data_IF_012315076167
#
_entry.id   IF_012315076167
#
_cell.length_a   1.000
_cell.length_b   1.000
_cell.length_c   1.000
_cell.angle_alpha   90.00
_cell.angle_beta   90.00
_cell.angle_gamma   90.00
#
_symmetry.space_group_name_H-M   'P 1'
#
loop_
_entity.id
_entity.type
_entity.pdbx_description
1 polymer ?
#
# COMPACT_ATOMS: atom_id res chain seq x y z
N UNK A 1 -4.93 -5.06 -8.59
CA UNK A 1 -5.17 -6.35 -7.61
C UNK A 1 -4.88 -6.25 -6.36
N UNK A 2 -3.50 -5.25 -6.27
CA UNK A 2 -2.81 -4.86 -4.71
C UNK A 2 -3.88 -4.05 -3.83
N UNK A 3 -4.80 -3.00 -4.06
CA UNK A 3 -5.41 -2.34 -3.87
C UNK A 3 -6.68 -3.47 -3.15
N UNK A 4 -6.93 -4.39 -3.91
CA UNK A 4 -8.25 -5.54 -3.47
C UNK A 4 -7.53 -6.57 -2.12
N UNK A 5 -6.41 -6.68 -2.33
CA UNK A 5 -5.37 -7.23 -1.14
C UNK A 5 -5.46 -6.22 0.21
N UNK A 6 -5.37 -5.05 0.06
CA UNK A 6 -5.05 -3.99 0.87
C UNK A 6 -6.42 -4.23 1.49
N UNK A 7 -7.77 -3.89 0.91
CA UNK A 7 -8.92 -3.72 1.96
C UNK A 7 -9.13 -5.47 2.34
N UNK A 8 -8.88 -6.67 2.10
CA UNK A 8 -8.52 -7.61 2.75
C UNK A 8 -7.88 -7.91 3.90
N UNK A 9 -6.72 -7.18 3.62
CA UNK A 9 -5.96 -7.21 4.94
C UNK A 9 -6.00 -6.17 6.03
N UNK A 10 -6.95 -4.67 5.51
CA UNK A 10 -7.74 -4.03 6.70
C UNK A 10 -8.70 -4.59 7.15
N UNK A 11 -9.77 -4.99 6.47
CA UNK A 11 -10.63 -6.02 7.47
C UNK A 11 -10.22 -7.11 8.24
N UNK A 12 -9.00 -7.86 7.87
CA UNK A 12 -8.37 -8.71 8.22
C UNK A 12 -7.82 -8.30 9.97
N UNK A 13 -7.35 -6.85 10.30
CA UNK A 13 -6.54 -6.62 10.59
C UNK A 13 -7.18 -5.81 12.01
N UNK A 14 -8.02 -4.80 11.53
CA UNK A 14 -9.14 -3.59 11.81
C UNK A 14 -10.48 -4.08 11.71
N UNK A 15 -11.41 -5.12 11.47
CA UNK A 15 -12.17 -6.07 11.49
C UNK A 15 -13.28 -5.87 10.57
N UNK A 16 -14.45 -6.45 10.52
CA UNK A 16 -15.04 -6.24 9.12
C UNK A 16 -15.86 -4.55 9.03
N UNK A 17 -16.36 -4.03 10.35
CA UNK A 17 -16.46 -2.50 10.44
C UNK A 17 -15.28 -1.52 10.28
N UNK A 18 -13.89 -2.33 10.19
CA UNK A 18 -12.90 -1.47 9.78
C UNK A 18 -13.03 0.31 9.29
N UNK A 19 -12.71 1.05 10.00
CA UNK A 19 -12.41 2.38 9.90
C UNK A 19 -11.21 3.25 9.13
N UNK A 20 -10.98 3.53 7.48
CA UNK A 20 -10.03 3.08 7.14
C UNK A 20 -9.48 4.70 6.09
N UNK A 21 -8.81 5.35 6.68
CA UNK A 21 -8.00 6.19 6.15
C UNK A 21 -7.08 6.01 4.65
N UNK A 22 -6.83 6.83 3.73
CA UNK A 22 -5.70 6.35 2.77
C UNK A 22 -4.79 7.33 2.23
N UNK A 23 -3.75 7.21 2.18
CA UNK A 23 -2.98 7.96 1.95
C UNK A 23 -2.45 7.29 0.36
N UNK A 24 -2.16 8.98 -0.65
CA UNK A 24 -1.84 8.54 -1.93
C UNK A 24 -1.07 9.66 -2.66
N UNK A 25 0.15 9.62 -2.99
CA UNK A 25 0.18 10.82 -4.36
C UNK A 25 -0.79 10.89 -4.88
N UNK A 26 -0.85 11.95 -5.33
CA UNK A 26 -1.66 13.01 -6.17
C UNK A 26 -1.88 11.91 -8.20
N UNK A 27 -3.07 11.94 -8.65
CA UNK A 27 -4.06 11.29 -9.57
C UNK A 27 -2.97 11.46 -10.87
N UNK A 28 -2.14 12.77 -10.77
CA UNK A 28 -1.35 13.28 -11.84
C UNK A 28 0.25 12.54 -12.26
N UNK A 29 0.53 11.93 -10.89
CA UNK A 29 2.01 11.47 -10.54
C UNK A 29 2.35 10.24 -10.71
N UNK A 30 1.07 9.26 -10.37
CA UNK A 30 1.11 7.87 -9.86
C UNK A 30 -0.23 6.92 -10.49
N UNK A 31 -0.49 6.45 -11.56
CA UNK A 31 -1.39 5.75 -12.05
C UNK A 31 -1.60 4.21 -11.59
N UNK A 32 -0.47 3.91 -11.08
CA UNK A 32 -0.66 2.77 -9.88
C UNK A 32 -1.45 3.29 -8.94
N UNK A 33 -1.06 4.16 -8.32
CA UNK A 33 -2.00 4.83 -6.82
C UNK A 33 -3.13 4.55 -6.63
N UNK A 34 -3.31 5.39 -8.28
CA UNK A 34 -4.92 5.57 -8.37
C UNK A 34 -5.40 3.89 -8.60
N UNK A 35 -5.19 3.12 -9.40
CA UNK A 35 -5.74 1.77 -9.18
C UNK A 35 -5.65 1.42 -8.20
N UNK A 36 -4.81 1.43 -7.50
CA UNK A 36 -4.76 0.59 -5.58
C UNK A 36 -6.01 1.03 -5.45
N UNK A 37 -6.08 2.80 -4.94
CA UNK A 37 -7.08 3.02 -4.48
C UNK A 37 -8.55 2.65 -5.08
N UNK A 38 -8.77 2.40 -6.43
CA UNK A 38 -9.92 1.93 -7.04
C UNK A 38 -10.07 0.70 -6.64
N UNK A 39 -9.13 -0.05 -6.70
CA UNK A 39 -9.38 -1.38 -6.51
C UNK A 39 -9.52 -1.68 -4.86
N UNK A 40 -9.22 -0.55 -4.12
CA UNK A 40 -9.65 -0.72 -2.98
C UNK A 40 -10.91 -0.79 -2.30
N UNK A 41 -11.40 0.38 -3.15
CA UNK A 41 -12.85 0.94 -2.89
C UNK A 41 -13.94 -0.64 -3.39
N UNK A 42 -13.52 -1.19 -4.76
CA UNK A 42 -14.44 -1.74 -5.05
C UNK A 42 -14.01 -3.08 -4.29
N UNK A 43 -13.42 -3.62 -3.80
CA UNK A 43 -12.83 -4.86 -2.90
C UNK A 43 -13.70 -4.63 -1.45
N UNK A 44 -14.30 -3.54 -0.86
CA UNK A 44 -14.85 -3.01 0.17
C UNK A 44 -16.18 -2.87 0.16
N UNK A 45 -16.41 -2.79 -0.67
CA UNK A 45 -18.03 -2.31 -1.22
C UNK A 45 -18.62 -4.00 -1.77
N UNK A 46 -17.88 -4.71 -2.31
CA UNK A 46 -18.17 -6.08 -2.87
C UNK A 46 -18.13 -6.88 -1.71
N UNK A 47 -16.99 -7.00 -0.44
CA UNK A 47 -16.96 -7.99 0.22
C UNK A 47 -16.63 -7.69 1.63
N UNK A 48 -16.79 -6.27 1.97
CA UNK A 48 -17.00 -5.89 3.70
C UNK A 48 -17.99 -4.33 3.16
N UNK A 49 -19.23 -4.34 3.27
CA UNK A 49 -20.18 -3.32 3.28
C UNK A 49 -20.22 -2.50 4.74
N UNK A 50 -19.42 -3.19 5.72
CA UNK A 50 -19.39 -2.52 7.04
C UNK A 50 -18.11 -1.81 7.25
N UNK A 51 -17.01 -1.58 6.29
CA UNK A 51 -16.28 -1.03 6.30
C UNK A 51 -16.30 -0.04 5.56
N UNK A 52 -16.13 1.37 6.61
CA UNK A 52 -15.82 3.25 6.28
C UNK A 52 -14.63 3.30 5.67
N UNK A 53 -14.63 4.45 4.55
CA UNK A 53 -13.28 4.83 3.62
C UNK A 53 -13.58 6.18 4.20
N UNK A 54 -12.90 6.72 5.00
CA UNK A 54 -13.84 8.13 5.85
C UNK A 54 -12.50 8.58 4.92
N UNK A 55 -11.65 8.79 4.40
CA UNK A 55 -11.29 9.80 3.53
C UNK A 55 -9.72 8.84 2.57
N UNK A 56 -9.77 9.78 1.98
CA UNK A 56 -8.15 10.08 0.65
C UNK A 56 -7.35 11.10 0.63
N UNK A 57 -6.29 10.92 1.50
CA UNK A 57 -5.27 12.21 1.63
C UNK A 57 -3.80 12.31 0.33
N UNK A 58 -3.99 13.06 0.33
CA UNK A 58 -2.66 13.43 -0.78
C UNK A 58 -1.25 13.20 0.04
N UNK A 59 -0.35 12.36 -0.31
CA UNK A 59 1.16 12.77 0.16
C UNK A 59 1.83 13.62 -0.74
N UNK A 60 2.10 14.90 -0.16
CA UNK A 60 2.57 16.10 -0.33
C UNK A 60 4.23 15.76 -0.40
N UNK A 61 4.93 16.98 -1.34
CA UNK A 61 6.26 16.81 -1.19
C UNK A 61 6.91 17.53 0.32
N UNK A 62 6.13 18.49 0.79
CA UNK A 62 6.25 19.42 1.74
C UNK A 62 6.20 18.21 3.81
N UNK A 63 7.07 17.94 3.89
CA UNK A 63 7.20 16.88 5.31
C UNK A 63 6.20 18.01 6.42
N UNK A 64 5.77 19.24 6.28
CA UNK A 64 5.14 19.45 7.31
C UNK A 64 4.02 20.08 7.21
N UNK A 65 3.78 19.93 5.60
CA UNK A 65 2.48 19.58 5.28
C UNK A 65 1.65 18.27 5.33
N UNK A 66 2.52 17.32 5.28
CA UNK A 66 2.07 15.90 5.36
C UNK A 66 1.73 15.52 7.01
N UNK A 67 2.73 16.74 8.06
CA UNK A 67 2.41 16.74 9.00
C UNK A 67 0.87 17.10 9.76
N UNK A 68 0.67 18.27 9.18
CA UNK A 68 -0.57 19.03 9.17
C UNK A 68 -2.01 18.03 8.67
N UNK A 69 -1.42 17.00 8.06
CA UNK A 69 -2.61 16.40 6.86
C UNK A 69 -2.73 15.01 8.27
N UNK A 70 -1.46 14.78 8.49
CA UNK A 70 -1.57 13.43 9.86
C UNK A 70 -2.76 13.69 11.04
N UNK A 71 -2.47 14.91 11.17
CA UNK A 71 -3.08 15.41 12.67
C UNK A 71 -4.51 16.14 11.96
N UNK A 72 -4.72 16.45 10.78
CA UNK A 72 -5.80 16.91 10.87
C UNK A 72 -7.03 15.43 10.78
N UNK A 73 -6.79 14.46 9.82
CA UNK A 73 -7.15 13.13 9.81
C UNK A 73 -7.60 12.85 11.05
N UNK A 74 -6.45 12.51 12.43
CA UNK A 74 -7.08 11.96 13.14
C UNK A 74 -8.01 13.02 14.11
N UNK A 75 -7.90 14.20 14.17
CA UNK A 75 -9.13 15.09 14.52
C UNK A 75 -10.44 15.05 14.00
N UNK A 76 -10.26 14.48 12.50
CA UNK A 76 -11.40 14.65 11.38
C UNK A 76 -12.15 13.30 12.05
N UNK A 77 -11.35 12.20 12.36
CA UNK A 77 -11.43 10.67 12.26
C UNK A 77 -11.06 9.79 13.28
N UNK A 78 -11.77 10.81 14.48
CA UNK A 78 -11.20 10.12 16.02
C UNK A 78 -11.38 8.70 16.53
N UNK A 79 -12.36 8.10 15.45
CA UNK A 79 -12.57 6.18 15.28
C UNK A 79 -11.46 5.56 14.16
N UNK A 80 -11.02 5.94 13.39
CA UNK A 80 -9.97 5.46 12.25
C UNK A 80 -8.94 4.54 13.13
N UNK A 81 -9.18 3.25 12.69
CA UNK A 81 -8.35 2.52 13.48
C UNK A 81 -7.52 1.83 11.95
N UNK A 82 -7.45 1.97 11.05
CA UNK A 82 -6.57 1.29 9.73
C UNK A 82 -6.09 2.36 8.75
N UNK A 83 -5.09 2.57 8.05
CA UNK A 83 -4.46 3.22 7.32
C UNK A 83 -3.63 2.49 6.11
N UNK A 84 -4.95 2.87 5.26
CA UNK A 84 -4.20 2.22 3.82
C UNK A 84 -2.67 3.25 2.72
N UNK A 85 -1.88 2.89 2.96
CA UNK A 85 -0.55 3.73 2.19
C UNK A 85 -0.95 3.23 0.78
N UNK A 86 -1.19 3.86 -0.51
CA UNK A 86 -1.09 3.30 -1.60
C UNK A 86 0.60 3.51 -2.63
N UNK A 87 0.90 4.33 -1.98
CA UNK A 87 2.47 4.16 -2.70
C UNK A 87 2.99 3.60 -2.22
N UNK A 88 4.08 3.16 -3.40
CA UNK A 88 5.46 2.49 -2.49
C UNK A 88 6.35 3.57 -2.26
N UNK A 89 7.51 3.52 -1.14
CA UNK A 89 8.31 4.21 -1.19
C UNK A 89 8.09 5.75 -0.03
N UNK A 90 6.69 6.02 0.01
CA UNK A 90 6.44 7.06 1.19
C UNK A 90 6.74 6.50 2.71
N UNK A 91 7.81 5.97 3.21
CA UNK A 91 7.49 5.51 5.09
C UNK A 91 7.50 6.91 5.63
N UNK A 92 7.99 8.13 5.34
CA UNK A 92 7.92 9.12 6.09
C UNK A 92 6.56 9.32 6.71
N UNK A 93 5.47 8.69 5.52
CA UNK A 93 4.12 9.32 6.32
C UNK A 93 3.84 8.28 7.48
N UNK A 94 4.21 6.68 7.02
CA UNK A 94 3.98 5.85 7.90
C UNK A 94 4.54 6.74 10.04
N UNK A 95 6.24 6.63 9.41
CA UNK A 95 6.53 7.31 10.92
C UNK A 95 5.99 8.54 11.44
N UNK A 96 5.02 9.59 10.66
CA UNK A 96 4.35 10.87 11.46
C UNK A 96 3.11 9.92 11.52
N UNK A 97 2.19 9.24 11.12
CA UNK A 97 0.90 8.83 11.57
C UNK A 97 1.20 7.94 13.05
N UNK A 98 2.71 7.11 13.06
CA UNK A 98 2.75 6.36 14.33
C UNK A 98 3.48 7.58 15.70
N UNK A 99 3.82 8.16 14.78
CA UNK A 99 4.55 9.66 15.85
C UNK A 99 2.86 10.55 16.55
N UNK A 100 2.28 10.35 15.54
CA UNK A 100 0.97 11.24 16.39
C UNK A 100 -0.24 10.05 16.98
N UNK A 101 -0.27 9.01 16.41
CA UNK A 101 -0.80 7.73 17.65
C UNK A 101 -0.36 7.79 18.63
N UNK A 102 -0.31 8.26 19.53
CA UNK A 102 0.55 8.06 21.07
C UNK A 102 -0.07 6.64 21.48
N UNK A 103 -1.41 6.50 21.13
CA UNK A 103 -1.83 5.13 21.93
C UNK A 103 -1.54 4.17 21.13
N UNK A 104 -0.76 4.44 19.44
CA UNK A 104 -0.52 3.39 19.26
C UNK A 104 -1.48 2.25 18.72
N UNK A 105 -2.93 2.76 18.67
CA UNK A 105 -4.12 2.02 17.89
C UNK A 105 -4.31 1.71 16.15
N UNK A 106 -3.26 2.50 15.70
CA UNK A 106 -3.77 2.83 14.09
C UNK A 106 -2.82 1.01 13.56
N UNK A 107 -3.72 0.48 12.69
CA UNK A 107 -2.86 -0.52 12.10
C UNK A 107 -2.58 0.33 10.91
N UNK A 108 -1.43 -0.12 9.76
CA UNK A 108 -0.83 0.45 8.60
C UNK A 108 -0.27 -0.67 7.84
N UNK A 109 -1.21 -0.73 6.39
CA UNK A 109 -0.90 -1.55 5.83
C UNK A 109 -0.02 -0.53 4.13
N UNK A 110 0.90 -1.27 3.78
CA UNK A 110 1.26 -0.14 2.53
C UNK A 110 1.79 -1.52 1.80
N UNK A 111 2.62 -0.59 0.22
CA UNK A 111 3.04 -1.73 -1.09
C UNK A 111 4.75 -0.89 -0.97
N UNK A 112 5.34 -2.42 -1.48
CA UNK A 112 6.47 -2.65 -1.63
C UNK A 112 7.70 -3.16 -0.53
N UNK A 113 8.80 -3.75 -0.27
CA UNK A 113 9.27 -3.72 0.37
C UNK A 113 10.74 -2.96 0.10
N UNK A 114 11.24 -2.34 1.13
CA UNK A 114 12.61 -1.80 0.86
C UNK A 114 13.16 -1.99 2.23
N UNK A 115 14.51 -1.76 2.36
CA UNK A 115 15.06 -1.78 3.78
C UNK A 115 14.80 -1.23 5.19
N UNK A 116 14.36 0.39 4.64
CA UNK A 116 13.63 1.72 5.60
C UNK A 116 12.20 0.59 6.45
N UNK A 117 11.70 0.02 5.12
CA UNK A 117 10.05 -0.58 5.63
C UNK A 117 10.55 -2.07 6.29
N UNK A 118 11.30 -2.51 6.26
CA UNK A 118 11.55 -3.51 6.97
C UNK A 118 11.93 -3.36 8.36
N UNK A 119 12.74 -2.51 8.43
CA UNK A 119 13.24 -2.17 9.58
C UNK A 119 11.46 -1.16 10.66
N UNK A 120 11.07 -0.84 9.93
CA UNK A 120 9.43 -0.16 10.25
C UNK A 120 8.58 -1.31 10.52
N UNK A 121 8.64 -2.50 9.95
CA UNK A 121 8.01 -3.39 10.27
C UNK A 121 8.55 -4.24 11.58
N UNK A 122 9.65 -4.43 11.77
CA UNK A 122 10.58 -4.59 13.34
C UNK A 122 10.49 -3.66 14.45
N UNK A 123 9.91 -2.43 13.99
CA UNK A 123 9.52 -1.40 15.33
C UNK A 123 8.55 -1.21 15.34
N UNK A 124 7.25 -2.10 14.91
CA UNK A 124 6.09 -1.71 14.49
C UNK A 124 5.04 -0.97 14.42
N UNK A 125 5.93 0.02 13.65
CA UNK A 125 5.20 1.34 12.63
C UNK A 125 4.39 0.46 11.57
N UNK A 126 4.80 -0.59 11.22
CA UNK A 126 4.16 -1.19 9.76
C UNK A 126 3.49 -2.21 10.16
N UNK A 127 2.26 -2.44 9.82
CA UNK A 127 1.75 -4.03 10.14
C UNK A 127 1.97 -5.23 9.25
N UNK A 128 1.87 -4.77 7.78
CA UNK A 128 1.80 -5.59 6.83
C UNK A 128 1.83 -4.76 5.35
N UNK A 129 2.75 -5.51 4.46
CA UNK A 129 2.62 -4.87 3.36
C UNK A 129 2.92 -5.33 2.09
N UNK A 130 2.50 -5.33 0.58
CA UNK A 130 1.99 -5.86 -0.21
C UNK A 130 3.24 -5.62 -1.13
N UNK A 131 3.94 -6.65 -1.50
CA UNK A 131 4.75 -6.38 -2.88
C UNK A 131 4.83 -7.08 -3.99
N UNK A 132 5.41 -6.92 -4.94
CA UNK A 132 4.92 -7.04 -6.40
C UNK A 132 6.50 -7.61 -7.13
N UNK A 133 7.20 -8.03 -6.30
CA UNK A 133 8.24 -8.87 -7.05
C UNK A 133 8.45 -8.19 -7.96
N UNK A 134 9.68 -7.08 -7.43
CA UNK A 134 10.30 -6.30 -8.37
C UNK A 134 11.70 -6.96 -8.77
N UNK A 135 12.17 -7.64 -8.47
CA UNK A 135 13.08 -8.76 -9.34
C UNK A 135 13.09 -9.58 -10.25
N UNK A 136 11.76 -10.25 -9.71
CA UNK A 136 11.16 -11.29 -11.36
C UNK A 136 10.07 -9.92 -11.56
N UNK A 137 9.93 -8.91 -11.48
CA UNK A 137 9.41 -7.94 -13.05
C UNK A 137 10.53 -7.65 -13.68
N UNK A 138 11.80 -7.21 -13.29
CA UNK A 138 12.62 -6.93 -13.82
C UNK A 138 13.38 -7.72 -14.94
N UNK A 139 13.47 -8.60 -14.39
CA UNK A 139 13.59 -10.24 -15.28
C UNK A 139 13.35 -10.50 -16.36
N UNK A 140 11.96 -10.91 -15.96
CA UNK A 140 10.90 -11.05 -16.66
C UNK A 140 10.64 -10.30 -18.17
N UNK A 141 10.99 -8.57 -17.68
CA UNK A 141 11.16 -7.25 -18.66
C UNK A 141 12.09 -7.75 -19.51
N UNK A 142 13.37 -8.06 -19.09
CA UNK A 142 14.51 -8.09 -20.46
C UNK A 142 14.37 -9.69 -21.07
N UNK A 143 13.76 -10.46 -20.33
CA UNK A 143 13.96 -11.97 -20.86
C UNK A 143 12.98 -11.83 -22.42
N UNK A 144 11.96 -11.06 -21.75
CA UNK A 144 10.65 -10.49 -22.98
C UNK A 144 11.41 -9.94 -24.57
N UNK A 145 12.49 -8.84 -23.57
CA UNK A 145 12.72 -8.16 -24.47
C UNK A 145 13.69 -8.74 -25.18
N UNK A 146 14.73 -9.47 -24.54
CA UNK A 146 16.07 -10.20 -25.65
C UNK A 146 15.23 -11.43 -26.62
N UNK A 147 14.41 -11.96 -26.28
CA UNK A 147 13.20 -12.90 -27.10
C UNK A 147 12.98 -12.37 -28.40
N UNK A 148 12.45 -11.34 -27.86
CA UNK A 148 11.68 -10.18 -29.29
C UNK A 148 12.99 -9.72 -30.12
N UNK A 149 14.09 -9.26 -29.72
CA UNK A 149 15.33 -8.84 -30.33
C UNK A 149 16.19 -10.25 -31.02
N UNK A 150 16.12 -10.93 -30.19
CA UNK A 150 17.44 -12.20 -30.80
C UNK A 150 16.32 -13.34 -31.38
N UNK A 151 15.42 -13.39 -31.47
CA UNK A 151 14.17 -14.58 -32.05
C UNK A 151 13.19 -13.85 -32.90
N UNK A 152 12.63 -12.61 -32.73
CA UNK A 152 11.43 -12.06 -33.55
C UNK A 152 10.37 -12.48 -32.52
N UNK A 153 10.38 -14.02 -31.28
CA UNK A 153 9.39 -13.74 -30.14
C UNK A 153 8.30 -12.80 -29.67
N UNK A 154 7.12 -12.82 -30.12
CA UNK A 154 6.25 -11.58 -29.55
C UNK A 154 6.03 -12.25 -28.42
N UNK A 155 5.80 -11.11 -27.37
CA UNK A 155 4.76 -11.74 -25.84
C UNK A 155 3.54 -12.26 -26.32
N UNK A 156 3.18 -13.63 -25.73
CA UNK A 156 1.62 -13.98 -25.74
C UNK A 156 0.39 -12.87 -25.42
N UNK A 157 0.87 -12.35 -24.04
CA UNK A 157 -0.20 -11.89 -23.71
C UNK A 157 0.09 -9.95 -23.95
N UNK A 158 -0.80 -9.09 -23.83
CA UNK A 158 -0.25 -7.54 -23.89
C UNK A 158 0.00 -7.75 -22.25
N UNK A 159 -0.08 -7.71 -21.11
CA UNK A 159 0.13 -7.14 -20.36
C UNK A 159 0.44 -8.72 -18.93
N UNK A 160 1.82 -8.61 -18.99
CA UNK A 160 2.72 -9.39 -17.96
C UNK A 160 2.67 -9.12 -16.57
N UNK A 161 1.75 -10.09 -15.86
CA UNK A 161 1.85 -9.60 -14.56
C UNK A 161 2.63 -10.40 -13.12
N UNK A 162 3.63 -10.22 -12.55
CA UNK A 162 3.94 -10.85 -11.42
C UNK A 162 2.98 -11.38 -10.07
N UNK A 163 3.06 -11.92 -9.30
CA UNK A 163 2.16 -12.25 -8.62
C UNK A 163 2.46 -11.41 -7.29
N UNK A 164 1.28 -11.20 -6.51
CA UNK A 164 1.37 -10.40 -4.94
C UNK A 164 1.62 -11.31 -3.62
N UNK A 165 2.64 -10.44 -2.66
CA UNK A 165 3.03 -11.44 -1.70
C UNK A 165 2.83 -10.50 -0.31
N UNK A 166 2.21 -10.76 0.22
CA UNK A 166 1.87 -10.04 1.70
C UNK A 166 3.51 -10.69 2.09
N UNK A 167 3.61 -9.64 3.02
CA UNK A 167 4.62 -9.33 4.30
C UNK A 167 3.69 -8.80 5.41
N UNK A 168 4.22 -10.02 6.32
CA UNK A 168 4.28 -9.38 7.63
C UNK A 168 5.29 -9.43 8.52
N UNK A 169 5.36 -9.31 9.62
CA UNK A 169 6.77 -9.45 9.95
C UNK A 169 7.58 -10.80 10.86
N UNK A 170 6.69 -11.66 10.38
CA UNK A 170 6.86 -13.28 10.43
C UNK A 170 7.54 -13.68 9.21
N UNK A 171 7.49 -13.24 8.11
CA UNK A 171 8.22 -13.79 7.21
C UNK A 171 8.77 -12.71 6.14
N UNK A 172 9.11 -11.59 6.74
CA UNK A 172 9.46 -10.29 6.20
C UNK A 172 11.20 -10.62 5.81
N UNK A 173 11.62 -11.78 6.53
CA UNK A 173 13.07 -12.15 5.90
C UNK A 173 13.55 -13.22 4.92
N UNK A 174 12.08 -13.96 4.63
CA UNK A 174 11.70 -15.54 4.41
C UNK A 174 11.90 -15.42 2.51
N UNK A 175 12.95 -14.52 2.12
CA UNK A 175 13.50 -14.67 0.53
C UNK A 175 14.35 -15.27 0.35
#
# INVERSE_FOLDING_TARGET
KSGRLAAGLCALAGGKDARVCMFSQGLKEAASSFERIAGFRKEAEAYYPQMKIEGCWQILDDPVENDIQVEKMLEEYPDVNMVYIANPADYKICELIHRADTDHQLKIVTNDVAETLAQMMEDGVVDATISQQPKVQGALSLEILFRYLAFGEKPKEKNCYTELHIHILQNLHQN
#
